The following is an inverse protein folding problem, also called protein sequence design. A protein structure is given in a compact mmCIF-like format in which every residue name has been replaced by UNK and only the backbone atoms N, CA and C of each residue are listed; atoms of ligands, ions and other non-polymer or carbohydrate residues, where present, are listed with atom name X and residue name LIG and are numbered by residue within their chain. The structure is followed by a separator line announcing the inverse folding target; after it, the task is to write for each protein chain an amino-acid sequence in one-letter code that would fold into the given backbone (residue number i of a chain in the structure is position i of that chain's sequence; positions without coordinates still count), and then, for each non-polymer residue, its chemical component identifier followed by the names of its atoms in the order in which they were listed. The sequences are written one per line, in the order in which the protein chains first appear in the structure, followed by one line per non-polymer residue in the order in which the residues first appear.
data_IF_096722164873
#
_entry.id   IF_096722164873
#
_cell.length_a   1.000
_cell.length_b   1.000
_cell.length_c   1.000
_cell.angle_alpha   90.00
_cell.angle_beta   90.00
_cell.angle_gamma   90.00
#
_symmetry.space_group_name_H-M   'P 1'
#
loop_
_entity.id
_entity.type
_entity.pdbx_description
1 polymer ?
#
# COMPACT_ATOMS: atom_id res chain seq x y z
N UNK A 1 8.77 -51.77 6.16
CA UNK A 1 9.86 -50.80 5.06
C UNK A 1 8.78 -50.38 4.02
N UNK A 2 8.35 -49.19 3.98
CA UNK A 2 7.33 -48.25 3.60
C UNK A 2 7.84 -46.98 3.03
N UNK A 3 7.97 -47.22 1.77
CA UNK A 3 8.66 -45.58 1.06
C UNK A 3 7.77 -44.79 0.92
N UNK A 4 7.69 -43.55 1.55
CA UNK A 4 6.90 -42.31 1.67
C UNK A 4 6.96 -41.57 0.52
N UNK A 5 6.75 -41.28 -0.96
CA UNK A 5 7.36 -39.88 -0.99
C UNK A 5 6.39 -38.72 -1.14
N UNK A 6 7.63 -37.92 -1.21
CA UNK A 6 7.17 -36.46 -0.40
C UNK A 6 7.08 -35.94 -1.62
N UNK A 7 5.56 -35.03 -1.49
CA UNK A 7 4.73 -34.33 -2.94
C UNK A 7 5.58 -32.92 -2.86
N UNK A 8 6.20 -32.35 -3.49
CA UNK A 8 6.40 -31.03 -3.09
C UNK A 8 5.34 -30.47 -3.80
N UNK A 9 4.53 -28.90 -3.04
CA UNK A 9 3.90 -28.22 -3.56
C UNK A 9 4.51 -27.42 -4.07
N UNK A 10 4.30 -27.15 -5.14
CA UNK A 10 5.17 -25.83 -6.03
C UNK A 10 4.21 -24.50 -5.70
N UNK A 11 4.57 -23.26 -5.10
CA UNK A 11 3.23 -22.03 -5.17
C UNK A 11 3.31 -21.31 -6.56
N UNK A 12 2.31 -21.06 -7.16
CA UNK A 12 1.49 -21.07 -8.45
C UNK A 12 1.90 -19.51 -8.39
N UNK A 13 2.90 -19.14 -9.33
CA UNK A 13 3.33 -18.06 -10.30
C UNK A 13 1.44 -17.45 -10.97
N UNK A 14 0.88 -16.93 -10.53
CA UNK A 14 0.09 -16.22 -11.64
C UNK A 14 0.44 -15.73 -12.81
N UNK A 15 0.60 -16.19 -14.20
CA UNK A 15 1.31 -15.21 -14.78
C UNK A 15 -0.42 -14.59 -15.80
N UNK A 16 -0.36 -13.43 -16.17
CA UNK A 16 -1.07 -12.68 -16.88
C UNK A 16 -0.92 -13.07 -18.10
N UNK A 17 -2.10 -13.80 -19.22
CA UNK A 17 -2.20 -14.29 -20.52
C UNK A 17 -2.76 -12.85 -21.08
N UNK A 18 -1.99 -12.48 -22.51
CA UNK A 18 -2.37 -11.52 -23.40
C UNK A 18 -3.69 -11.91 -23.84
N UNK A 19 -5.24 -11.20 -24.53
CA UNK A 19 -5.54 -11.47 -25.49
C UNK A 19 -4.71 -11.06 -26.74
N UNK A 20 -4.90 -12.67 -27.81
CA UNK A 20 -4.94 -11.94 -29.03
C UNK A 20 -5.97 -11.67 -29.66
N UNK A 21 -6.03 -10.77 -30.73
CA UNK A 21 -6.70 -10.39 -31.54
C UNK A 21 -6.62 -10.96 -32.98
N UNK A 22 -8.13 -11.49 -33.47
CA UNK A 22 -8.36 -12.11 -34.66
C UNK A 22 -8.70 -10.88 -35.90
N UNK A 23 -7.40 -10.95 -36.52
CA UNK A 23 -8.16 -9.72 -38.28
C UNK A 23 -9.12 -10.55 -38.47
N UNK A 24 -9.70 -9.83 -39.06
CA UNK A 24 -11.13 -10.13 -40.24
C UNK A 24 -10.65 -8.90 -41.44
N UNK A 25 -10.50 -9.21 -42.45
CA UNK A 25 -10.03 -8.95 -44.01
C UNK A 25 -11.46 -7.64 -44.28
N UNK A 26 -11.29 -6.89 -45.16
CA UNK A 26 -11.81 -6.38 -45.70
C UNK A 26 -12.64 -7.16 -47.29
N UNK A 27 -13.40 -6.46 -47.55
CA UNK A 27 -13.97 -6.54 -48.82
C UNK A 27 -15.24 -5.18 -48.87
N UNK A 28 -15.51 -5.05 -50.53
CA UNK A 28 -15.32 -3.77 -50.96
C UNK A 28 -17.02 -3.38 -51.19
N UNK A 29 -17.79 -2.27 -51.28
CA UNK A 29 -18.61 -1.33 -51.43
C UNK A 29 -19.23 -1.87 -53.40
N UNK A 30 -20.16 -1.20 -53.89
CA UNK A 30 -20.94 0.14 -53.85
C UNK A 30 -22.52 0.02 -53.64
N UNK A 31 -23.01 1.32 -53.03
CA UNK A 31 -24.30 2.31 -53.57
C UNK A 31 -25.80 1.55 -53.29
N UNK A 32 -26.58 2.42 -52.70
CA UNK A 32 -27.53 3.78 -52.90
C UNK A 32 -27.74 4.05 -51.55
N UNK A 33 -27.90 5.31 -51.82
CA UNK A 33 -29.54 6.62 -50.22
C UNK A 33 -30.00 7.04 -51.30
N UNK A 34 -31.06 7.66 -50.43
CA UNK A 34 -31.99 7.55 -49.76
C UNK A 34 -33.74 7.90 -50.19
N UNK A 35 -34.93 7.59 -49.22
CA UNK A 35 -35.11 9.15 -48.62
C UNK A 35 -35.37 9.11 -47.05
N UNK A 36 -35.04 10.27 -46.59
CA UNK A 36 -34.85 10.70 -45.15
C UNK A 36 -36.60 10.20 -44.24
N UNK A 37 -36.27 9.56 -43.47
CA UNK A 37 -37.46 9.32 -42.33
C UNK A 37 -36.42 10.21 -40.67
N UNK A 38 -37.34 11.43 -40.57
CA UNK A 38 -36.91 11.94 -39.01
C UNK A 38 -35.97 11.46 -37.88
N UNK A 39 -35.04 11.92 -37.92
CA UNK A 39 -34.00 11.95 -36.67
C UNK A 39 -34.51 12.16 -35.69
N UNK A 40 -34.62 10.97 -34.67
CA UNK A 40 -35.12 10.86 -33.47
C UNK A 40 -34.07 11.13 -32.83
N UNK A 41 -34.49 12.41 -31.84
CA UNK A 41 -32.80 12.76 -31.02
C UNK A 41 -32.33 11.60 -30.09
N UNK A 42 -30.85 11.92 -30.53
CA UNK A 42 -30.25 10.56 -30.05
C UNK A 42 -29.70 11.05 -28.91
N UNK A 43 -30.33 10.51 -27.54
CA UNK A 43 -30.69 10.76 -25.98
C UNK A 43 -28.94 10.02 -25.75
N UNK A 44 -28.06 11.20 -26.07
CA UNK A 44 -26.42 10.88 -25.26
C UNK A 44 -26.90 10.05 -23.72
N UNK A 45 -26.49 8.86 -23.77
CA UNK A 45 -26.37 8.31 -22.45
C UNK A 45 -25.77 9.39 -21.31
N UNK A 46 -25.86 9.73 -20.22
CA UNK A 46 -25.34 10.35 -19.61
C UNK A 46 -23.91 10.00 -19.06
N UNK A 47 -22.86 10.85 -19.29
CA UNK A 47 -21.53 10.47 -19.03
C UNK A 47 -21.23 10.32 -17.55
N UNK A 48 -22.02 9.09 -16.72
CA UNK A 48 -22.01 9.47 -15.08
C UNK A 48 -20.50 9.71 -14.95
N UNK A 49 -19.96 10.38 -14.38
CA UNK A 49 -18.40 10.86 -14.07
C UNK A 49 -18.34 9.90 -13.35
N UNK A 50 -17.06 9.10 -13.25
CA UNK A 50 -16.55 8.11 -12.72
C UNK A 50 -17.07 8.41 -10.82
N UNK A 51 -17.56 7.36 -10.46
CA UNK A 51 -18.16 7.86 -8.60
C UNK A 51 -16.84 8.01 -7.97
N UNK A 52 -16.46 8.67 -7.43
CA UNK A 52 -15.52 8.85 -6.36
C UNK A 52 -15.29 8.28 -5.38
N UNK A 53 -14.12 7.38 -4.86
CA UNK A 53 -13.89 6.93 -3.87
C UNK A 53 -14.29 7.76 -2.35
N UNK A 54 -14.91 6.95 -1.39
CA UNK A 54 -15.48 7.46 -0.35
C UNK A 54 -13.79 7.64 0.18
N UNK A 55 -13.32 8.47 0.83
CA UNK A 55 -12.09 8.81 1.41
C UNK A 55 -12.14 9.66 2.76
N UNK A 56 -12.07 8.61 4.23
CA UNK A 56 -12.55 9.78 5.55
C UNK A 56 -11.10 9.68 6.67
N UNK A 57 -10.77 10.79 7.14
CA UNK A 57 -9.78 10.45 8.11
C UNK A 57 -11.04 10.90 9.32
N UNK A 58 -10.75 10.24 10.61
CA UNK A 58 -11.35 10.69 11.91
C UNK A 58 -10.56 10.37 12.94
N UNK A 59 -10.59 12.19 13.37
CA UNK A 59 -9.80 11.80 14.77
C UNK A 59 -10.53 12.41 16.11
N UNK A 60 -9.80 11.03 16.80
CA UNK A 60 -10.27 11.12 18.28
C UNK A 60 -8.83 11.31 19.49
N UNK A 61 -9.10 12.14 20.42
CA UNK A 61 -8.57 12.30 21.63
C UNK A 61 -7.21 12.90 21.21
N UNK A 62 -6.32 12.96 21.93
CA UNK A 62 -4.74 14.04 22.07
C UNK A 62 -3.59 12.92 20.98
N UNK A 63 -4.17 13.38 19.62
CA UNK A 63 -3.18 12.97 18.92
C UNK A 63 -1.85 14.02 18.61
N UNK A 64 -0.80 13.79 18.74
CA UNK A 64 0.26 14.61 18.65
C UNK A 64 0.58 15.10 17.03
N UNK A 65 0.89 17.04 17.47
CA UNK A 65 0.66 17.37 16.18
C UNK A 65 2.11 17.33 15.56
N UNK A 66 2.79 17.01 15.88
CA UNK A 66 4.47 16.82 15.27
C UNK A 66 4.62 15.45 14.46
N UNK A 67 3.72 15.14 14.21
CA UNK A 67 3.39 13.37 13.65
C UNK A 67 3.15 13.78 11.82
N UNK A 68 3.20 14.96 11.58
CA UNK A 68 2.86 15.36 10.64
C UNK A 68 3.99 14.86 9.78
N UNK A 69 3.89 14.68 8.69
CA UNK A 69 4.96 14.19 7.25
C UNK A 69 4.41 13.09 6.60
N UNK A 70 5.80 12.47 5.65
CA UNK A 70 5.25 11.04 5.12
C UNK A 70 6.32 10.56 5.81
N UNK A 71 5.84 8.94 5.36
CA UNK A 71 6.09 7.90 6.47
C UNK A 71 6.18 6.39 5.40
N UNK A 72 7.07 6.49 5.44
CA UNK A 72 7.49 4.70 5.40
C UNK A 72 7.31 3.60 6.71
N UNK A 73 6.28 3.20 6.67
CA UNK A 73 6.18 2.32 7.92
C UNK A 73 6.12 0.69 7.39
N UNK A 74 7.59 0.07 8.44
CA UNK A 74 7.90 -1.31 8.19
C UNK A 74 7.35 -1.94 8.88
N UNK A 75 6.43 -2.66 9.02
CA UNK A 75 5.99 -4.19 9.70
C UNK A 75 6.76 -4.76 9.34
N UNK A 76 7.90 -5.91 10.98
CA UNK A 76 8.55 -7.02 10.99
C UNK A 76 7.14 -7.82 11.26
N UNK A 77 6.89 -8.84 9.98
CA UNK A 77 5.99 -9.68 10.55
C UNK A 77 6.84 -11.18 11.02
N UNK A 78 6.14 -11.59 12.08
CA UNK A 78 6.88 -12.86 12.51
C UNK A 78 6.22 -13.82 12.24
N UNK A 79 6.77 -14.62 11.45
CA UNK A 79 5.81 -16.41 11.13
C UNK A 79 6.11 -17.23 12.13
N UNK A 80 4.83 -18.41 12.48
CA UNK A 80 5.00 -19.67 13.41
C UNK A 80 6.18 -20.41 13.00
N UNK A 81 7.11 -20.33 11.46
CA UNK A 81 8.14 -20.80 11.50
C UNK A 81 9.40 -19.81 11.93
N UNK A 82 9.06 -18.64 12.63
CA UNK A 82 10.10 -18.16 13.10
C UNK A 82 10.71 -16.88 12.20
N UNK A 83 10.89 -17.24 10.97
CA UNK A 83 11.22 -16.58 9.47
C UNK A 83 10.41 -14.62 9.93
N UNK A 84 11.10 -13.89 9.70
CA UNK A 84 10.51 -12.76 9.67
C UNK A 84 10.03 -12.15 8.15
N UNK A 85 8.94 -11.57 8.18
CA UNK A 85 8.31 -11.22 6.79
C UNK A 85 8.19 -9.58 6.81
N UNK A 86 9.03 -8.70 6.04
CA UNK A 86 8.67 -7.57 6.32
C UNK A 86 7.57 -6.92 5.09
N UNK A 87 6.95 -6.08 5.91
CA UNK A 87 5.81 -5.52 5.19
C UNK A 87 6.05 -4.17 5.16
N UNK A 88 5.91 -3.53 3.84
CA UNK A 88 6.07 -1.51 3.80
C UNK A 88 4.55 -1.09 3.76
N UNK A 89 4.09 -0.30 3.91
CA UNK A 89 3.21 0.98 3.55
C UNK A 89 3.64 2.13 3.89
N UNK A 90 3.25 2.82 2.88
CA UNK A 90 3.77 4.50 2.64
C UNK A 90 2.32 5.41 2.90
N UNK A 91 2.62 6.11 3.85
CA UNK A 91 0.98 7.10 4.01
C UNK A 91 1.76 8.34 4.16
N UNK A 92 1.23 9.11 3.93
CA UNK A 92 1.54 11.28 4.72
C UNK A 92 0.49 11.52 5.58
N UNK A 93 0.71 12.18 6.55
CA UNK A 93 -0.17 12.77 7.80
C UNK A 93 0.21 13.96 7.44
N UNK A 94 -1.19 15.00 7.02
CA UNK A 94 -0.97 16.17 6.63
C UNK A 94 -2.03 17.03 7.69
N UNK A 95 -1.55 18.44 7.27
CA UNK A 95 -3.01 19.26 8.17
C UNK A 95 -3.83 19.54 6.98
N UNK A 96 -5.29 18.93 7.26
CA UNK A 96 -6.30 19.39 6.71
C UNK A 96 -6.85 20.63 7.47
N UNK A 97 -8.39 20.85 6.73
CA UNK A 97 -8.87 22.01 6.93
C UNK A 97 -9.95 22.49 8.42
N UNK A 98 -9.71 20.77 9.10
CA UNK A 98 -10.76 21.02 10.09
C UNK A 98 -9.86 19.91 11.18
N UNK A 99 -9.09 19.11 10.77
CA UNK A 99 -8.14 18.00 11.05
C UNK A 99 -6.92 17.04 11.10
N UNK A 100 -6.20 16.72 11.54
CA UNK A 100 -5.42 15.75 10.53
C UNK A 100 -5.74 14.82 9.34
N UNK A 101 -5.67 14.60 8.09
CA UNK A 101 -5.86 13.91 7.35
C UNK A 101 -4.80 13.17 7.28
N UNK A 102 -4.84 11.57 6.93
CA UNK A 102 -4.11 10.48 6.68
C UNK A 102 -4.27 10.13 5.20
N UNK A 103 -3.37 10.19 3.95
CA UNK A 103 -3.54 10.00 2.42
C UNK A 103 -2.29 9.17 2.75
N UNK A 104 -2.70 7.79 1.76
CA UNK A 104 -1.95 6.84 0.91
C UNK A 104 -1.30 7.38 0.36
N UNK A 105 0.53 6.55 0.63
CA UNK A 105 1.57 7.08 -0.65
C UNK A 105 1.16 5.41 -1.43
N UNK A 106 1.66 5.79 -2.63
CA UNK A 106 1.34 4.80 -3.36
C UNK A 106 3.13 3.67 -3.35
N UNK A 107 3.57 3.04 -4.81
CA UNK A 107 3.89 1.66 -4.36
C UNK A 107 5.59 2.28 -3.75
N UNK A 108 6.45 1.00 -2.71
CA UNK A 108 7.84 1.44 -2.80
C UNK A 108 8.51 1.30 -4.18
N UNK A 109 9.48 2.49 -4.71
CA UNK A 109 9.94 2.78 -5.69
C UNK A 109 10.85 1.09 -5.64
N UNK A 110 11.18 0.65 -7.63
CA UNK A 110 11.36 -0.73 -7.83
C UNK A 110 12.75 -1.02 -7.20
N UNK A 111 13.69 -0.36 -7.17
CA UNK A 111 14.98 -0.53 -6.49
C UNK A 111 15.21 -0.87 -4.93
N UNK A 112 14.19 -0.03 -4.29
CA UNK A 112 13.81 -0.25 -2.52
C UNK A 112 13.21 -1.97 -2.99
N UNK A 113 12.20 -1.36 -3.11
CA UNK A 113 11.14 -2.93 -2.84
C UNK A 113 11.91 -4.56 -4.01
N UNK A 114 12.78 -4.06 -4.42
CA UNK A 114 13.58 -5.07 -4.87
C UNK A 114 14.58 -5.97 -3.23
N UNK A 115 15.41 -4.85 -3.02
CA UNK A 115 16.38 -4.81 -1.84
C UNK A 115 15.02 -5.46 -0.57
N UNK A 116 13.85 -4.63 -0.26
CA UNK A 116 12.69 -5.52 0.72
C UNK A 116 12.09 -7.27 0.29
N UNK A 117 12.10 -7.16 -1.07
CA UNK A 117 11.70 -8.66 -1.80
C UNK A 117 13.04 -9.45 -1.23
N UNK A 118 13.91 -8.97 -1.49
CA UNK A 118 15.88 -10.22 -1.18
C UNK A 118 15.49 -10.62 0.66
N UNK A 119 14.83 -9.66 1.19
CA UNK A 119 15.04 -9.81 2.54
C UNK A 119 13.62 -10.76 2.96
N UNK A 120 12.38 -10.54 1.97
CA UNK A 120 11.15 -11.61 2.25
C UNK A 120 12.08 -13.01 1.70
N UNK A 121 12.57 -13.43 0.54
CA UNK A 121 13.06 -14.35 0.11
C UNK A 121 13.88 -14.73 1.05
N UNK A 122 14.52 -14.13 1.85
CA UNK A 122 15.67 -14.82 2.79
C UNK A 122 14.96 -15.22 4.15
N UNK A 123 13.83 -14.72 4.56
CA UNK A 123 13.09 -14.73 6.01
C UNK A 123 14.14 -13.64 6.61
N UNK A 124 14.32 -12.81 6.23
CA UNK A 124 15.03 -11.93 7.20
C UNK A 124 13.84 -10.64 7.67
N UNK A 125 14.40 -9.77 8.71
CA UNK A 125 14.18 -8.72 8.79
C UNK A 125 14.83 -7.32 8.17
N UNK A 126 14.09 -6.42 7.69
CA UNK A 126 14.58 -5.25 6.78
C UNK A 126 14.72 -3.91 7.48
N UNK A 127 15.51 -2.88 7.54
CA UNK A 127 15.71 -1.97 7.50
C UNK A 127 15.57 -0.93 6.88
N UNK A 128 15.10 -0.39 6.32
CA UNK A 128 15.44 0.75 5.39
C UNK A 128 17.12 1.72 5.71
N UNK A 129 17.61 1.58 4.70
CA UNK A 129 19.69 2.18 4.88
C UNK A 129 18.58 3.58 4.76
N UNK A 130 19.58 5.09 4.86
CA UNK A 130 18.93 6.38 4.80
C UNK A 130 19.13 6.31 2.49
N UNK A 131 19.85 5.32 2.42
CA UNK A 131 19.69 5.59 0.77
C UNK A 131 18.12 5.00 0.22
N UNK A 132 17.74 3.72 1.15
CA UNK A 132 16.65 4.31 0.73
C UNK A 132 15.48 4.69 1.22
N UNK A 133 15.45 5.39 1.87
CA UNK A 133 14.75 6.54 2.28
C UNK A 133 14.70 7.95 1.40
N UNK A 134 15.72 7.91 1.06
CA UNK A 134 15.99 9.35 -0.17
C UNK A 134 15.46 8.65 -1.27
N UNK A 135 15.93 7.64 -1.62
CA UNK A 135 14.86 6.97 -2.80
C UNK A 135 13.24 7.19 -2.25
N UNK A 136 12.82 6.31 -2.04
CA UNK A 136 11.22 6.78 -1.22
C UNK A 136 10.89 8.27 -1.66
N UNK A 137 11.76 9.11 -1.13
CA UNK A 137 11.54 10.64 -1.08
C UNK A 137 11.43 11.26 -2.03
N UNK A 138 12.37 10.75 -3.09
CA UNK A 138 12.31 11.60 -4.32
C UNK A 138 11.42 11.28 -5.26
N UNK A 139 11.09 9.76 -5.16
CA UNK A 139 9.86 9.07 -5.85
C UNK A 139 8.71 8.76 -5.07
N UNK A 140 8.02 9.92 -3.98
CA UNK A 140 6.98 9.79 -3.50
C UNK A 140 5.60 10.27 -4.35
N UNK A 141 5.41 9.66 -4.07
CA UNK A 141 3.51 9.81 -4.97
C UNK A 141 2.70 9.67 -3.91
N UNK A 142 1.12 10.35 -4.13
CA UNK A 142 0.37 9.93 -3.54
C UNK A 142 -0.17 8.40 -4.15
N UNK A 143 -0.73 7.70 -3.69
CA UNK A 143 -1.63 6.74 -4.36
C UNK A 143 -2.39 6.86 -5.34
N UNK A 144 -3.28 6.34 -6.21
CA UNK A 144 -4.12 6.07 -7.12
C UNK A 144 -5.40 5.56 -6.12
N UNK A 145 -6.17 6.00 -5.56
CA UNK A 145 -7.61 5.71 -4.77
C UNK A 145 -8.90 5.66 -5.92
N UNK A 146 -9.08 5.25 -6.69
CA UNK A 146 -9.98 5.01 -7.97
C UNK A 146 -11.10 3.76 -7.06
N UNK A 147 -11.95 4.23 -8.43
CA UNK A 147 -13.73 3.25 -8.17
C UNK A 147 -13.09 1.56 -8.79
N UNK A 148 -12.31 1.77 -9.57
CA UNK A 148 -11.20 0.13 -9.90
C UNK A 148 -10.76 -0.61 -8.86
N UNK A 149 -10.03 -0.16 -8.15
CA UNK A 149 -9.34 -0.45 -6.91
C UNK A 149 -10.12 -0.76 -5.95
N UNK A 150 -10.84 0.45 -5.13
CA UNK A 150 -11.34 0.54 -3.91
C UNK A 150 -12.71 1.31 -3.86
N UNK A 151 -13.61 0.40 -3.15
CA UNK A 151 -14.61 0.71 -2.61
C UNK A 151 -14.95 1.63 -1.62
N UNK A 152 -14.07 1.78 -0.50
CA UNK A 152 -14.00 2.78 0.52
C UNK A 152 -12.22 2.90 1.09
N UNK A 153 -12.24 4.05 1.60
CA UNK A 153 -11.05 4.00 2.63
C UNK A 153 -11.03 4.87 3.63
N UNK A 154 -11.16 3.98 4.75
CA UNK A 154 -11.60 4.38 6.16
C UNK A 154 -10.26 4.52 7.28
N UNK A 155 -9.91 5.98 7.61
CA UNK A 155 -8.39 6.18 8.27
C UNK A 155 -8.89 6.77 9.90
N UNK A 156 -7.85 6.38 10.53
CA UNK A 156 -8.62 6.90 11.87
C UNK A 156 -7.09 7.35 12.74
N UNK A 157 -7.02 8.61 12.89
CA UNK A 157 -5.75 8.59 14.27
C UNK A 157 -6.51 8.96 15.88
N UNK A 158 -5.79 8.31 16.15
CA UNK A 158 -6.49 8.06 18.06
C UNK A 158 -5.20 8.32 18.72
N UNK A 159 -5.78 9.04 19.78
CA UNK A 159 -4.98 9.42 20.81
C UNK A 159 -5.06 8.39 21.81
N UNK A 160 -4.40 8.05 22.69
CA UNK A 160 -4.39 6.77 23.87
C UNK A 160 -5.75 7.06 24.98
N UNK A 161 -6.37 8.32 24.85
CA UNK A 161 -6.82 8.83 25.64
C UNK A 161 -8.06 8.57 25.12
N UNK A 162 -8.52 8.76 23.89
CA UNK A 162 -9.51 8.44 23.00
C UNK A 162 -10.22 6.59 22.43
N UNK A 163 -9.06 5.69 23.07
CA UNK A 163 -8.96 4.66 22.74
C UNK A 163 -10.43 4.06 22.45
N UNK A 164 -11.39 3.28 22.00
CA UNK A 164 -12.27 2.42 21.91
C UNK A 164 -11.93 1.05 22.15
N UNK A 165 -12.65 0.40 22.76
CA UNK A 165 -12.59 -1.07 23.84
C UNK A 165 -11.89 -2.20 22.57
N UNK A 166 -11.59 -2.29 21.55
CA UNK A 166 -10.85 -2.15 20.54
C UNK A 166 -9.60 -2.75 20.27
N UNK A 167 -8.81 -1.22 21.12
CA UNK A 167 -8.02 -0.84 21.20
C UNK A 167 -7.39 -0.86 22.38
N UNK A 168 -8.23 -0.53 23.59
CA UNK A 168 -8.23 -0.59 25.14
C UNK A 168 -7.28 -2.26 25.17
N UNK A 169 -8.36 -3.00 24.79
CA UNK A 169 -8.13 -4.18 25.45
C UNK A 169 -6.74 -4.92 24.11
N UNK A 170 -6.52 -4.42 23.18
CA UNK A 170 -5.86 -5.45 22.19
C UNK A 170 -4.44 -5.18 22.60
N UNK A 171 -3.43 -6.39 22.79
CA UNK A 171 -2.37 -6.69 22.88
C UNK A 171 -1.26 -5.40 22.30
N UNK A 172 -1.54 -5.47 21.02
CA UNK A 172 -1.28 -4.69 19.82
C UNK A 172 -0.86 -3.26 19.97
N UNK A 173 -1.93 -2.58 21.07
CA UNK A 173 -2.62 -1.01 21.28
C UNK A 173 -1.87 -0.86 22.68
N UNK A 174 -1.76 -1.51 23.10
CA UNK A 174 -1.68 -1.16 24.73
C UNK A 174 -0.53 -0.87 25.05
N UNK A 175 -0.54 0.33 26.08
CA UNK A 175 0.32 1.07 25.89
C UNK A 175 1.25 1.97 24.81
N UNK A 176 0.23 2.27 23.94
CA UNK A 176 0.38 2.92 22.57
C UNK A 176 -0.05 4.26 23.20
N UNK A 177 0.92 5.65 22.56
CA UNK A 177 0.55 6.82 23.22
C UNK A 177 -0.31 7.30 22.00
N UNK A 178 -0.50 6.64 20.62
CA UNK A 178 -1.65 7.11 19.79
C UNK A 178 -1.24 5.72 18.81
N UNK A 179 -2.83 5.55 17.88
CA UNK A 179 -2.45 4.85 16.97
C UNK A 179 -2.91 5.53 15.50
N UNK A 180 -2.47 4.80 14.91
CA UNK A 180 -2.76 5.05 13.51
C UNK A 180 -3.87 3.85 12.86
N UNK A 181 -5.32 3.86 12.47
CA UNK A 181 -5.65 3.10 11.58
C UNK A 181 -6.35 3.19 10.30
N UNK A 182 -6.04 2.06 8.81
CA UNK A 182 -6.03 2.76 7.51
C UNK A 182 -7.09 0.78 7.83
N UNK A 183 -8.47 1.37 7.39
CA UNK A 183 -9.32 0.02 6.47
C UNK A 183 -9.79 0.53 5.04
N UNK A 184 -9.15 -0.34 4.20
CA UNK A 184 -8.93 -0.51 2.81
C UNK A 184 -10.57 -1.41 2.70
N UNK A 185 -11.06 -0.85 2.08
CA UNK A 185 -12.45 -1.94 1.44
C UNK A 185 -11.92 -1.76 -0.45
N UNK A 186 -11.98 -2.84 -1.04
CA UNK A 186 -11.84 -2.71 -2.06
C UNK A 186 -12.76 -3.42 -3.42
N UNK A 187 -12.40 -2.77 -4.33
CA UNK A 187 -13.53 -3.27 -5.32
C UNK A 187 -14.06 -4.96 -5.70
N UNK A 188 -15.01 -5.34 -6.16
CA UNK A 188 -15.34 -6.57 -5.93
C UNK A 188 -14.47 -7.56 -7.23
N UNK A 189 -13.49 -6.97 -7.67
CA UNK A 189 -12.69 -7.48 -8.77
C UNK A 189 -11.05 -8.26 -7.85
N UNK A 190 -11.03 -7.46 -6.85
CA UNK A 190 -9.59 -8.33 -5.71
C UNK A 190 -9.88 -9.59 -5.30
N UNK A 191 -8.72 -10.37 -5.25
CA UNK A 191 -8.60 -11.36 -4.40
C UNK A 191 -9.12 -11.39 -3.27
N UNK A 192 -8.76 -9.29 -2.02
CA UNK A 192 -8.87 -9.34 -0.90
C UNK A 192 -9.97 -8.36 -1.12
N UNK A 193 -11.04 -8.72 -0.42
CA UNK A 193 -12.13 -7.69 0.00
C UNK A 193 -11.86 -6.59 1.03
N UNK A 194 -10.91 -6.51 2.00
CA UNK A 194 -10.78 -5.65 3.19
C UNK A 194 -9.27 -6.25 3.85
N UNK A 195 -8.83 -5.12 3.82
CA UNK A 195 -7.32 -4.99 4.27
C UNK A 195 -7.64 -3.86 5.79
N UNK A 196 -7.39 -4.19 7.35
CA UNK A 196 -7.45 -3.09 8.26
C UNK A 196 -6.11 -3.43 9.10
N UNK A 197 -4.91 -2.42 8.83
CA UNK A 197 -3.35 -2.60 8.97
C UNK A 197 -4.20 -1.27 10.81
N UNK A 198 -3.65 -1.74 11.40
CA UNK A 198 -3.40 -1.08 12.89
C UNK A 198 -2.13 -0.80 13.21
N UNK A 199 -1.27 0.44 13.87
CA UNK A 199 -0.20 0.69 14.01
C UNK A 199 -0.43 1.12 15.49
N UNK A 200 -0.18 0.92 16.86
CA UNK A 200 -0.18 1.23 17.96
C UNK A 200 1.09 1.51 18.07
N UNK A 201 1.48 2.91 18.31
CA UNK A 201 2.76 4.17 18.53
C UNK A 201 2.88 3.88 19.67
N UNK A 202 4.54 3.19 20.50
CA UNK A 202 4.73 3.21 22.11
C UNK A 202 5.51 4.47 22.10
N UNK A 203 6.68 4.54 20.94
CA UNK A 203 7.72 5.42 21.37
C UNK A 203 7.57 6.25 19.96
N UNK A 204 7.61 7.79 20.25
CA UNK A 204 8.07 7.86 18.76
C UNK A 204 9.30 9.35 19.19
N UNK A 205 9.60 9.95 18.03
CA UNK A 205 10.36 10.78 17.67
C UNK A 205 9.88 11.61 16.52
N UNK A 206 10.11 12.95 16.31
CA UNK A 206 9.85 13.99 15.28
C UNK A 206 10.25 13.22 13.83
N UNK A 207 11.59 12.26 13.87
CA UNK A 207 11.87 11.44 12.43
C UNK A 207 11.39 9.64 12.22
N UNK A 208 10.97 9.58 13.51
CA UNK A 208 10.67 7.56 13.97
C UNK A 208 9.83 7.08 14.84
N UNK A 209 8.65 6.33 14.21
CA UNK A 209 7.73 6.09 14.94
C UNK A 209 8.16 4.11 15.19
N UNK A 210 7.99 3.90 16.46
CA UNK A 210 7.94 2.57 17.05
C UNK A 210 6.65 1.79 17.83
N UNK A 211 6.86 0.68 17.49
CA UNK A 211 5.51 0.04 18.32
C UNK A 211 5.16 -1.12 17.45
N UNK A 212 3.62 -1.54 17.59
CA UNK A 212 2.94 -2.52 16.95
C UNK A 212 2.62 -2.95 16.27
N UNK A 213 2.17 -3.60 15.56
CA UNK A 213 1.23 -3.34 13.99
C UNK A 213 0.06 -4.81 13.70
N UNK A 214 -0.58 -4.63 13.80
CA UNK A 214 -2.02 -5.99 13.21
C UNK A 214 -2.17 -5.50 11.79
N UNK A 215 -1.87 -6.95 10.67
CA UNK A 215 -2.38 -6.35 9.54
C UNK A 215 -3.20 -7.71 9.53
N UNK A 216 -5.23 -7.43 9.27
CA UNK A 216 -6.09 -8.37 9.22
C UNK A 216 -6.29 -8.06 8.05
N UNK A 217 -6.42 -9.21 7.35
CA UNK A 217 -7.25 -9.15 5.55
C UNK A 217 -8.33 -10.00 5.47
N UNK A 218 -9.36 -9.90 4.68
CA UNK A 218 -10.06 -11.13 4.18
C UNK A 218 -10.13 -11.20 2.93
N UNK A 219 -9.58 -12.40 2.99
CA UNK A 219 -9.17 -12.93 1.40
C UNK A 219 -10.38 -13.37 0.91
N UNK A 220 -10.75 -13.45 -0.27
CA UNK A 220 -11.87 -14.15 -1.14
C UNK A 220 -11.56 -15.65 -1.63
N UNK A 221 -12.25 -16.69 -1.00
CA UNK A 221 -12.01 -18.41 -1.68
C UNK A 221 -13.62 -18.18 -1.23
N UNK A 222 -13.86 -19.95 -1.85
CA UNK A 222 -15.49 -20.04 -1.57
C UNK A 222 -16.21 -19.45 -0.36
N UNK A 223 -15.59 -19.47 0.87
CA UNK A 223 -16.46 -19.05 1.70
C UNK A 223 -15.14 -17.47 2.33
N UNK A 224 -15.47 -16.29 2.74
CA UNK A 224 -14.37 -15.45 3.22
C UNK A 224 -13.04 -16.42 4.49
N UNK A 225 -12.02 -15.94 4.27
CA UNK A 225 -10.99 -16.18 5.16
C UNK A 225 -10.27 -15.25 5.52
N UNK A 226 -10.19 -15.03 6.74
CA UNK A 226 -9.51 -13.80 7.54
C UNK A 226 -8.13 -14.35 7.66
N UNK A 227 -7.18 -13.05 7.26
CA UNK A 227 -5.65 -13.90 7.76
C UNK A 227 -5.15 -12.95 8.29
N UNK A 228 -4.79 -12.89 9.93
CA UNK A 228 -4.24 -11.97 10.83
C UNK A 228 -2.72 -11.93 11.06
N UNK A 229 -2.00 -10.62 10.65
CA UNK A 229 -0.41 -10.75 10.65
C UNK A 229 -0.34 -9.91 12.16
N UNK A 230 0.89 -10.41 12.53
CA UNK A 230 1.46 -9.15 14.16
C UNK A 230 2.63 -9.25 13.77
N UNK A 231 2.99 -7.98 14.33
CA UNK A 231 4.83 -7.54 14.50
C UNK A 231 4.98 -6.52 14.90
N UNK A 232 6.46 -6.36 14.43
CA UNK A 232 6.91 -5.02 15.07
C UNK A 232 7.18 -3.98 14.14
N UNK A 233 6.36 -2.87 14.19
CA UNK A 233 6.92 -1.76 13.25
C UNK A 233 7.54 -0.53 13.84
N UNK A 234 8.15 -0.03 12.33
CA UNK A 234 8.90 1.17 12.88
C UNK A 234 8.94 1.89 11.46
N UNK A 235 8.30 3.43 11.68
CA UNK A 235 7.90 4.04 10.88
C UNK A 235 9.19 5.17 10.75
N UNK A 236 9.64 5.23 9.54
CA UNK A 236 10.31 6.47 8.85
C UNK A 236 9.97 7.53 8.50
N UNK A 237 10.44 8.85 9.00
CA UNK A 237 10.07 10.09 8.06
C UNK A 237 10.41 10.20 6.92
N UNK A 238 9.78 10.75 5.87
CA UNK A 238 10.88 10.82 4.40
C UNK A 238 11.34 12.45 4.63
N UNK A 239 12.19 12.66 4.30
CA UNK A 239 12.80 14.02 3.54
C UNK A 239 13.95 14.61 4.78
N UNK A 240 14.03 13.82 5.65
CA UNK A 240 14.75 14.50 6.85
C UNK A 240 16.08 14.05 6.97
N UNK A 241 16.54 12.89 5.47
CA UNK A 241 17.70 12.28 4.94
C UNK A 241 18.73 13.98 4.27
N UNK A 242 19.28 14.32 4.99
CA UNK A 242 20.37 15.27 4.36
C UNK A 242 20.30 14.66 2.80
N UNK A 243 20.29 15.63 1.80
CA UNK A 243 20.37 15.29 0.28
C UNK A 243 22.14 15.30 0.02
N UNK A 244 22.38 14.22 -0.90
CA UNK A 244 23.34 14.11 -1.87
C UNK A 244 24.05 14.91 -1.90
N UNK A 245 25.52 14.99 -1.00
CA UNK A 245 26.47 16.59 -1.19
C UNK A 245 26.67 16.20 -2.81
N UNK A 246 26.48 17.40 -3.80
CA UNK A 246 27.50 17.59 -5.08
C UNK A 246 28.53 16.27 -5.53
N UNK A 247 29.84 16.81 -4.14
CA UNK A 247 31.11 15.81 -4.37
C UNK A 247 30.36 14.24 -4.17
N UNK A 248 29.49 13.57 -3.66
CA UNK A 248 28.79 12.37 -3.78
C UNK A 248 28.47 11.76 -5.18
N UNK A 249 27.54 12.87 -5.97
CA UNK A 249 27.16 12.55 -6.84
C UNK A 249 27.95 12.28 -8.12
N UNK A 250 29.50 13.12 -8.25
CA UNK A 250 30.56 13.35 -8.84
C UNK A 250 31.12 12.19 -8.36
N UNK A 251 31.52 11.51 -7.34
CA UNK A 251 32.68 10.69 -6.99
C UNK A 251 31.83 9.04 -7.83
N UNK A 252 30.41 9.07 -7.65
CA UNK A 252 29.88 7.46 -7.92
C UNK A 252 30.21 7.33 -9.60
N UNK A 253 30.35 8.71 -10.40
CA UNK A 253 30.49 9.13 -12.01
C UNK A 253 31.70 8.54 -12.27
N UNK A 254 32.80 8.54 -11.01
CA UNK A 254 33.74 8.48 -11.85
C UNK A 254 34.36 7.09 -10.89
N UNK A 255 33.44 6.54 -10.08
CA UNK A 255 33.75 4.95 -9.58
C UNK A 255 33.21 4.47 -10.48
N UNK A 256 32.18 4.18 -11.07
CA UNK A 256 31.46 3.94 -12.63
C UNK A 256 32.35 3.46 -13.87
N UNK A 257 33.86 4.12 -13.77
CA UNK A 257 34.49 3.88 -15.19
C UNK A 257 35.81 3.06 -14.60
N UNK A 258 35.76 2.32 -13.69
CA UNK A 258 37.13 1.83 -13.61
C UNK A 258 37.35 0.47 -13.70
N UNK A 259 36.14 -0.53 -13.81
CA UNK A 259 36.34 -2.03 -14.08
C UNK A 259 35.93 -1.97 -15.60
N UNK A 260 37.08 -2.26 -16.23
CA UNK A 260 37.91 -3.10 -17.32
C UNK A 260 38.90 -3.83 -16.66
#
# INVERSE_FOLDING_TARGET
MQKTRLICATAGAIMILGVVRPACRAETEPSTTPPETAASPATTPPSTAPAEVPVTTDVQGKVPRDIVGRWLAVCQVRLQSGAARPITRLFEIREGREHLELALGGDVPTPVNQRLTAAINAGQSWTPTPEDLREVNEKWRPARVDSRNYAKLENRLLGSDAFPPEFTEDETTKGSQFAIAIKETFSGAQAVRTTYSVFGVRNYTPTVFGGTSIIATLAVAPFPLPITLKGDFQAYRLGEVAPRSVFQRLSDLFSGCGRR
#
